data_IF_808917878107
#
_entry.id   IF_808917878107
#
_cell.length_a   1.000
_cell.length_b   1.000
_cell.length_c   1.000
_cell.angle_alpha   90.00
_cell.angle_beta   90.00
_cell.angle_gamma   90.00
#
_symmetry.space_group_name_H-M   'P 1'
#
loop_
_entity.id
_entity.type
_entity.pdbx_description
1 polymer ?
#
# COMPACT_ATOMS: atom_id res chain seq x y z
N UNK A 1 -14.86 -0.51 -14.24
CA UNK A 1 -16.11 -0.50 -14.77
C UNK A 1 -17.37 -0.89 -14.07
N UNK A 2 -18.28 0.41 -13.78
CA UNK A 2 -19.72 -0.21 -12.92
C UNK A 2 -20.18 -0.75 -13.49
N UNK A 3 -21.11 -1.84 -13.62
CA UNK A 3 -22.38 -2.58 -14.27
C UNK A 3 -22.41 -3.54 -14.90
N UNK A 4 -20.51 -3.59 -15.55
CA UNK A 4 -20.24 -5.35 -15.98
C UNK A 4 -20.69 -6.57 -15.20
N UNK A 5 -21.27 -6.85 -16.41
CA UNK A 5 -21.81 -8.50 -15.46
C UNK A 5 -21.20 -9.22 -15.61
N UNK A 6 -21.19 -9.76 -14.21
CA UNK A 6 -20.31 -11.57 -14.18
C UNK A 6 -20.77 -12.83 -15.36
N UNK A 7 -20.44 -12.64 -16.30
CA UNK A 7 -21.45 -13.88 -17.02
C UNK A 7 -21.54 -15.07 -16.99
N UNK A 8 -20.31 -15.55 -15.90
CA UNK A 8 -20.59 -17.02 -15.99
C UNK A 8 -21.43 -17.20 -14.56
N UNK A 9 -21.30 -16.17 -13.86
CA UNK A 9 -21.98 -16.17 -12.65
C UNK A 9 -23.61 -16.09 -12.54
N UNK A 10 -24.36 -15.02 -13.65
CA UNK A 10 -25.64 -14.87 -13.83
C UNK A 10 -25.82 -16.31 -14.56
N UNK A 11 -24.95 -16.69 -15.88
CA UNK A 11 -25.62 -17.74 -16.44
C UNK A 11 -26.01 -18.90 -15.67
N UNK A 12 -25.15 -19.10 -14.73
CA UNK A 12 -24.71 -20.54 -14.02
C UNK A 12 -25.62 -20.63 -12.97
N UNK A 13 -25.52 -19.55 -11.47
CA UNK A 13 -26.34 -19.79 -10.75
C UNK A 13 -28.15 -19.07 -10.87
N UNK A 14 -27.87 -18.13 -11.99
CA UNK A 14 -28.87 -16.88 -12.02
C UNK A 14 -29.11 -15.96 -11.18
N UNK A 15 -28.24 -15.21 -10.50
CA UNK A 15 -28.02 -14.24 -9.71
C UNK A 15 -27.90 -13.41 -10.28
N UNK A 16 -27.73 -11.69 -9.88
CA UNK A 16 -28.08 -10.21 -10.66
C UNK A 16 -26.58 -9.88 -10.04
N UNK A 17 -25.29 -11.21 -10.48
CA UNK A 17 -24.20 -10.53 -10.08
C UNK A 17 -23.49 -9.34 -10.96
N UNK A 18 -23.36 -7.91 -10.50
CA UNK A 18 -22.64 -7.14 -11.55
C UNK A 18 -20.92 -6.93 -10.57
N UNK A 19 -20.46 -6.30 -11.33
CA UNK A 19 -19.17 -5.71 -10.28
C UNK A 19 -19.82 -4.13 -10.45
N UNK A 20 -19.85 -3.86 -9.32
CA UNK A 20 -20.28 -2.46 -8.31
C UNK A 20 -21.66 -2.51 -7.68
N UNK A 21 -21.93 -3.69 -8.23
CA UNK A 21 -23.20 -4.18 -7.15
C UNK A 21 -22.95 -4.57 -5.55
N UNK A 22 -23.90 -3.38 -4.66
CA UNK A 22 -23.94 -3.55 -2.93
C UNK A 22 -24.06 -5.06 -3.33
N UNK A 23 -23.45 -5.80 -2.22
CA UNK A 23 -24.21 -7.13 -1.20
C UNK A 23 -23.64 -6.90 0.07
N UNK A 24 -24.97 -7.93 1.07
CA UNK A 24 -24.52 -8.33 2.10
C UNK A 24 -24.24 -9.21 2.25
N UNK A 25 -22.52 -9.85 2.27
CA UNK A 25 -21.33 -10.88 2.62
C UNK A 25 -21.68 -11.41 3.52
N UNK A 26 -22.40 -12.59 4.45
CA UNK A 26 -22.32 -13.48 5.53
C UNK A 26 -22.88 -11.95 6.82
N UNK A 27 -24.00 -11.38 6.35
CA UNK A 27 -24.59 -10.51 7.24
C UNK A 27 -23.17 -8.87 7.12
N UNK A 28 -22.36 -8.97 6.72
CA UNK A 28 -21.67 -8.24 6.54
C UNK A 28 -21.67 -7.22 5.05
N UNK A 29 -21.90 -5.90 5.11
CA UNK A 29 -21.73 -4.85 3.84
C UNK A 29 -20.69 -4.85 3.18
N UNK A 30 -20.61 -4.85 1.50
CA UNK A 30 -20.11 -4.72 0.67
C UNK A 30 -20.14 -4.37 -0.65
N UNK A 31 -18.86 -4.35 -1.40
CA UNK A 31 -19.10 -4.34 -3.12
C UNK A 31 -18.25 -5.55 -4.22
N UNK A 32 -19.30 -5.70 -4.45
CA UNK A 32 -18.83 -6.64 -6.06
C UNK A 32 -17.79 -5.90 -6.63
N UNK A 33 -16.43 -6.07 -6.65
CA UNK A 33 -15.24 -5.44 -6.88
C UNK A 33 -14.31 -6.26 -8.22
N UNK A 34 -14.45 -7.31 -8.64
CA UNK A 34 -13.65 -8.34 -9.23
C UNK A 34 -14.84 -9.67 -9.40
N UNK A 35 -14.62 -10.09 -10.83
CA UNK A 35 -15.55 -11.52 -11.06
C UNK A 35 -14.16 -12.21 -10.87
N UNK A 36 -14.50 -13.96 -10.35
CA UNK A 36 -13.75 -14.86 -10.36
C UNK A 36 -14.06 -15.98 -11.00
N UNK A 37 -15.35 -16.22 -11.85
CA UNK A 37 -15.73 -16.94 -12.76
C UNK A 37 -16.49 -17.96 -11.57
N UNK A 38 -16.23 -19.02 -11.20
CA UNK A 38 -17.24 -19.96 -9.81
C UNK A 38 -17.89 -18.57 -8.44
N UNK A 39 -16.81 -18.00 -8.13
CA UNK A 39 -16.74 -16.72 -7.31
C UNK A 39 -17.22 -15.40 -7.80
N UNK A 40 -17.65 -14.87 -6.67
CA UNK A 40 -17.55 -13.42 -6.81
C UNK A 40 -16.47 -12.50 -5.87
N UNK A 41 -15.88 -11.92 -6.45
CA UNK A 41 -14.88 -11.03 -5.75
C UNK A 41 -15.58 -9.64 -4.76
N UNK A 42 -15.77 -9.95 -3.43
CA UNK A 42 -16.58 -8.88 -2.64
C UNK A 42 -15.37 -7.77 -1.84
N UNK A 43 -15.51 -6.95 -1.63
CA UNK A 43 -14.65 -6.02 -0.74
C UNK A 43 -15.64 -5.37 0.34
N UNK A 44 -15.42 -5.70 1.29
CA UNK A 44 -16.69 -5.41 2.60
C UNK A 44 -16.13 -3.88 2.99
N UNK A 45 -17.17 -3.60 3.35
CA UNK A 45 -17.00 -1.89 4.07
C UNK A 45 -15.87 -1.90 4.92
N UNK A 46 -16.12 -2.92 6.34
CA UNK A 46 -15.49 -2.70 7.15
C UNK A 46 -13.70 -3.50 7.26
N UNK A 47 -13.31 -3.61 5.80
CA UNK A 47 -11.82 -4.02 5.95
C UNK A 47 -11.09 -2.90 5.38
N UNK A 48 -10.22 -2.80 6.53
CA UNK A 48 -8.97 -1.32 6.40
C UNK A 48 -8.22 -1.73 5.34
N UNK A 49 -8.20 -2.95 4.91
CA UNK A 49 -7.19 -3.32 3.49
C UNK A 49 -8.17 -3.50 2.42
N UNK A 50 -9.40 -3.36 2.71
CA UNK A 50 -9.95 -3.19 1.26
C UNK A 50 -9.73 -4.93 0.39
N UNK A 51 -9.88 -5.90 0.79
CA UNK A 51 -9.29 -6.98 -0.36
C UNK A 51 -10.11 -7.51 -0.62
N UNK A 52 -10.43 -7.80 -1.59
CA UNK A 52 -11.14 -8.58 -2.78
C UNK A 52 -11.50 -10.24 -2.10
N UNK A 53 -11.97 -10.50 -1.41
CA UNK A 53 -12.34 -11.89 -1.01
C UNK A 53 -13.35 -12.44 -2.32
N UNK A 54 -13.10 -13.81 -2.44
CA UNK A 54 -13.72 -14.49 -3.17
C UNK A 54 -15.12 -15.46 -1.74
N UNK A 55 -16.56 -15.05 -2.36
CA UNK A 55 -17.30 -15.32 -1.87
C UNK A 55 -18.56 -16.38 -2.79
N UNK A 56 -19.07 -17.31 -2.57
CA UNK A 56 -19.85 -17.90 -3.50
C UNK A 56 -21.62 -17.60 -3.94
N UNK A 57 -21.85 -17.37 -4.94
CA UNK A 57 -22.79 -16.09 -5.37
C UNK A 57 -24.45 -16.88 -5.14
N UNK A 58 -24.27 -17.99 -3.93
CA UNK A 58 -25.43 -18.37 -3.78
C UNK A 58 -25.43 -18.69 -2.27
N UNK A 59 -24.47 -18.37 -1.50
CA UNK A 59 -24.66 -19.28 -0.23
C UNK A 59 -24.16 -17.71 0.50
N UNK A 60 -25.03 -17.20 1.38
CA UNK A 60 -24.35 -16.37 2.48
C UNK A 60 -25.18 -14.63 1.98
N UNK A 61 -25.00 -14.62 0.48
CA UNK A 61 -24.75 -13.12 -0.55
C UNK A 61 -26.56 -12.77 -0.44
N UNK A 62 -26.82 -11.31 0.37
CA UNK A 62 -28.09 -10.42 0.06
C UNK A 62 -27.20 -9.47 -1.70
N UNK A 63 -28.12 -9.31 -2.74
CA UNK A 63 -28.14 -8.56 -3.46
C UNK A 63 -28.73 -7.46 -3.58
N UNK A 64 -27.95 -6.24 -3.92
CA UNK A 64 -28.72 -4.72 -3.50
C UNK A 64 -28.64 -3.97 -4.42
N UNK A 65 -28.82 -2.96 -4.39
CA UNK A 65 -28.63 -1.86 -5.32
C UNK A 65 -27.24 -1.40 -5.96
N UNK A 66 -27.03 -0.73 -7.17
CA UNK A 66 -26.09 -0.89 -7.66
C UNK A 66 -25.04 0.94 -6.87
N UNK A 67 -23.97 0.44 -6.82
CA UNK A 67 -23.19 1.42 -5.84
C UNK A 67 -22.49 2.85 -6.73
N UNK A 68 -22.73 3.88 -6.16
CA UNK A 68 -22.06 4.94 -7.30
C UNK A 68 -20.93 4.80 -7.72
N UNK A 69 -19.93 4.48 -6.79
CA UNK A 69 -18.40 4.51 -6.85
C UNK A 69 -18.40 3.05 -6.39
N UNK A 70 -17.02 2.60 -7.31
CA UNK A 70 -16.55 1.05 -6.87
C UNK A 70 -15.46 1.87 -5.30
N UNK A 71 -15.09 1.06 -4.37
CA UNK A 71 -14.12 1.25 -3.41
C UNK A 71 -12.70 1.51 -4.17
N UNK A 72 -11.88 2.53 -3.66
CA UNK A 72 -10.43 2.61 -4.41
C UNK A 72 -9.99 1.23 -3.81
N UNK A 73 -8.77 1.08 -4.80
CA UNK A 73 -7.83 -0.02 -4.62
C UNK A 73 -7.02 0.14 -3.52
N UNK A 74 -6.89 -0.81 -2.42
CA UNK A 74 -6.07 -0.57 -1.15
C UNK A 74 -4.49 -0.32 -1.60
N UNK A 75 -4.26 0.79 -0.57
CA UNK A 75 -2.94 1.24 -0.63
C UNK A 75 -1.56 0.28 -0.46
N UNK A 76 -1.14 -0.38 -1.22
CA UNK A 76 0.11 -1.44 -1.29
C UNK A 76 1.02 -1.12 -0.61
N UNK A 77 1.69 -0.94 0.74
CA UNK A 77 2.93 -0.91 0.96
C UNK A 77 4.14 -1.29 0.22
N UNK A 78 5.22 -0.43 0.52
CA UNK A 78 6.34 -1.08 0.04
C UNK A 78 6.28 -2.77 0.63
N UNK A 79 5.92 -3.18 1.57
CA UNK A 79 6.38 -4.39 2.32
C UNK A 79 5.51 -5.34 1.70
N UNK A 80 4.46 -5.15 1.48
CA UNK A 80 3.53 -5.70 0.66
C UNK A 80 3.81 -6.36 -0.41
N UNK A 81 4.13 -5.22 -1.29
CA UNK A 81 5.23 -5.22 -2.61
C UNK A 81 6.05 -6.32 -2.43
N UNK A 82 7.45 -6.63 -2.27
CA UNK A 82 8.19 -6.99 -1.30
C UNK A 82 7.76 -8.56 -1.02
N UNK A 83 6.52 -8.37 -0.29
CA UNK A 83 6.35 -10.23 -0.46
C UNK A 83 5.32 -10.87 -1.39
N UNK A 84 4.29 -10.49 -2.00
CA UNK A 84 4.17 -10.61 -3.20
C UNK A 84 4.87 -11.03 -4.28
N UNK A 85 6.06 -10.71 -4.41
CA UNK A 85 6.88 -11.02 -5.94
C UNK A 85 8.27 -11.58 -5.01
N UNK A 86 8.78 -12.41 -6.08
CA UNK A 86 9.95 -13.42 -5.71
C UNK A 86 10.99 -11.98 -6.30
N UNK A 87 11.49 -11.81 -5.30
CA UNK A 87 12.60 -10.26 -5.09
C UNK A 87 14.08 -11.16 -4.35
N UNK A 88 15.28 -11.40 -5.64
CA UNK A 88 16.57 -12.23 -4.77
C UNK A 88 17.36 -11.07 -4.21
N UNK A 89 16.82 -10.29 -3.64
CA UNK A 89 17.23 -9.16 -2.54
C UNK A 89 16.54 -9.26 -1.00
N UNK A 90 17.06 -8.88 0.15
CA UNK A 90 16.25 -8.09 1.54
C UNK A 90 15.74 -7.03 1.32
N UNK A 91 14.58 -7.13 2.06
CA UNK A 91 13.37 -6.27 2.44
C UNK A 91 14.32 -4.25 2.76
N UNK A 92 15.72 -4.92 3.32
CA UNK A 92 16.48 -3.11 3.03
C UNK A 92 16.96 -3.07 1.93
N UNK A 93 17.09 -4.01 1.17
CA UNK A 93 18.16 -3.79 -0.18
C UNK A 93 16.95 -3.15 -0.99
N UNK A 94 15.87 -3.81 -0.86
CA UNK A 94 14.60 -3.23 -1.71
C UNK A 94 14.12 -2.09 -1.15
N UNK A 95 14.49 -1.67 -0.06
CA UNK A 95 14.10 -0.21 0.02
C UNK A 95 14.84 0.41 -0.77
N UNK A 96 16.35 0.17 -0.73
CA UNK A 96 17.04 1.08 -0.96
C UNK A 96 17.34 2.16 -0.03
N UNK A 97 17.08 1.81 1.20
CA UNK A 97 17.60 2.62 2.17
C UNK A 97 19.04 2.97 2.52
N UNK A 98 19.89 1.83 1.84
CA UNK A 98 21.13 1.83 2.14
C UNK A 98 21.75 1.87 0.82
N UNK A 99 21.29 1.93 -0.58
CA UNK A 99 22.27 2.20 -1.72
C UNK A 99 23.12 3.47 -1.40
N UNK A 100 24.73 2.47 -2.08
CA UNK A 100 25.73 3.92 -1.68
C UNK A 100 25.72 5.18 -2.80
N UNK A 101 24.54 4.91 -3.87
CA UNK A 101 24.29 6.18 -4.27
C UNK A 101 23.44 7.04 -4.33
N UNK A 102 23.42 7.27 -2.43
CA UNK A 102 22.84 8.46 -1.63
C UNK A 102 23.62 8.99 -0.40
N UNK A 103 24.55 8.32 -0.76
CA UNK A 103 26.03 8.71 -0.04
C UNK A 103 26.84 9.59 -0.63
N UNK A 104 26.45 9.38 -1.94
CA UNK A 104 27.36 10.37 -2.96
C UNK A 104 26.61 11.44 -3.14
N UNK A 105 25.23 11.50 -2.82
CA UNK A 105 24.46 12.93 -2.96
C UNK A 105 24.59 14.06 -1.74
N UNK A 106 25.11 12.59 -0.51
CA UNK A 106 25.27 13.70 0.53
C UNK A 106 26.59 14.54 0.43
N UNK A 107 27.20 13.61 -0.51
CA UNK A 107 28.85 14.59 -0.51
C UNK A 107 29.07 15.79 -1.70
N UNK A 108 27.89 15.21 -2.40
CA UNK A 108 27.73 17.12 -2.98
C UNK A 108 26.70 17.88 -2.18
N UNK A 109 26.20 17.82 -1.40
CA UNK A 109 25.52 18.85 -0.78
C UNK A 109 26.02 20.04 -0.27
N UNK A 110 26.24 21.69 -0.74
CA UNK A 110 26.90 22.32 -0.22
C UNK A 110 26.67 22.48 1.30
N UNK A 111 27.52 22.25 2.32
CA UNK A 111 27.72 22.76 3.73
C UNK A 111 26.29 23.90 4.27
N UNK A 112 25.28 23.21 5.32
CA UNK A 112 24.47 24.48 5.56
C UNK A 112 25.16 25.58 5.96
N UNK A 113 26.29 25.16 6.57
CA UNK A 113 26.95 26.66 7.21
C UNK A 113 27.62 27.23 6.35
N UNK A 114 28.27 26.91 5.15
CA UNK A 114 29.33 27.94 4.44
C UNK A 114 30.71 27.07 4.83
N UNK A 115 30.97 26.27 5.45
CA UNK A 115 32.06 25.37 5.56
C UNK A 115 32.61 24.68 4.54
N UNK A 116 33.95 24.85 4.27
CA UNK A 116 34.89 24.37 3.23
C UNK A 116 35.37 22.85 3.83
N UNK A 117 35.04 22.20 4.52
CA UNK A 117 35.22 20.66 4.87
C UNK A 117 34.24 19.95 4.46
N UNK A 118 34.24 18.45 3.91
CA UNK A 118 33.32 17.49 3.94
C UNK A 118 32.91 16.79 5.38
N UNK A 119 31.48 16.34 5.42
CA UNK A 119 30.88 16.45 6.78
C UNK A 119 31.57 15.36 7.25
N UNK A 120 32.29 14.10 7.34
CA UNK A 120 33.57 13.07 7.69
C UNK A 120 34.28 13.83 8.44
N UNK A 121 35.20 15.44 7.98
CA UNK A 121 36.10 15.99 8.74
C UNK A 121 35.34 16.54 10.18
N UNK A 122 34.10 16.97 10.22
CA UNK A 122 33.74 17.17 11.12
C UNK A 122 33.58 16.82 12.56
N UNK A 123 33.18 15.21 12.33
CA UNK A 123 33.01 14.35 13.28
C UNK A 123 34.72 13.60 13.81
N UNK A 124 35.56 14.48 13.13
CA UNK A 124 36.98 14.04 13.74
C UNK A 124 37.75 15.28 14.70
N UNK A 125 36.99 16.54 14.51
CA UNK A 125 37.61 18.07 14.86
C UNK A 125 37.16 17.65 16.39
N UNK A 126 38.52 17.91 17.46
CA UNK A 126 38.41 17.82 19.37
C UNK A 126 37.53 18.62 19.21
N UNK A 127 36.56 18.29 20.09
CA UNK A 127 34.94 19.53 20.74
C UNK A 127 35.91 20.67 21.21
N UNK A 128 36.21 21.61 20.62
CA UNK A 128 36.95 22.50 21.60
C UNK A 128 35.70 23.53 22.73
N UNK A 129 36.11 23.06 23.73
CA UNK A 129 35.47 23.50 24.97
C UNK A 129 35.62 25.04 24.88
N UNK A 130 34.69 25.66 25.35
CA UNK A 130 34.81 27.22 25.49
C UNK A 130 35.82 27.30 26.67
N UNK A 131 36.69 27.68 26.73
CA UNK A 131 37.35 28.10 28.02
C UNK A 131 36.38 29.52 28.64
N UNK A 132 35.51 28.97 29.54
CA UNK A 132 35.24 30.39 30.52
C UNK A 132 36.35 30.76 30.79
N UNK A 133 35.71 31.89 30.72
CA UNK A 133 37.05 33.08 31.65
C UNK A 133 36.39 33.35 32.95
N UNK A 134 37.19 32.76 33.91
CA UNK A 134 37.03 33.28 35.08
C UNK A 134 37.95 34.53 35.25
N UNK A 135 37.20 35.79 35.12
CA UNK A 135 37.69 37.07 35.68
C UNK A 135 37.71 36.69 37.39
N UNK A 136 38.63 37.19 37.74
CA UNK A 136 38.92 37.37 39.34
C UNK A 136 38.48 38.76 39.79
#
# INVERSE_FOLDING_TARGET
MIGTPCHYVQQYYQVPACIGRRVIAYGKPGVIAADHGHYIGVVLDGDAKRQVRNHHPEDGIVYGEMADKLPRAPKRSNYDRFNDEEWNCDFVEYLEINHPQFQRRMEDMPSPHGSLLPWHALQQLPETRPALHLQA
#
